data_IF_816759071183
#
_entry.id   IF_816759071183
#
_cell.length_a   1.000
_cell.length_b   1.000
_cell.length_c   1.000
_cell.angle_alpha   90.00
_cell.angle_beta   90.00
_cell.angle_gamma   90.00
#
_symmetry.space_group_name_H-M   'P 1'
#
loop_
_entity.id
_entity.type
_entity.pdbx_description
1 polymer ?
#
# COMPACT_ATOMS: atom_id res chain seq x y z
N UNK A 1 17.31 -59.59 -31.55
CA UNK A 1 16.95 -60.48 -30.65
C UNK A 1 15.49 -60.02 -30.19
N UNK A 2 14.53 -60.99 -29.68
CA UNK A 2 12.95 -61.02 -29.13
C UNK A 2 13.60 -60.54 -27.77
N UNK A 3 12.36 -59.56 -27.73
CA UNK A 3 12.37 -59.11 -25.58
C UNK A 3 11.41 -59.98 -25.34
N UNK A 4 11.91 -60.58 -24.14
CA UNK A 4 11.80 -61.77 -23.04
C UNK A 4 10.30 -61.35 -22.68
N UNK A 5 9.35 -62.10 -23.00
CA UNK A 5 7.70 -61.98 -22.72
C UNK A 5 7.79 -61.26 -20.91
N UNK A 6 8.62 -62.05 -20.10
CA UNK A 6 8.49 -62.17 -18.39
C UNK A 6 9.09 -60.68 -18.37
N UNK A 7 9.57 -60.08 -19.45
CA UNK A 7 9.72 -58.68 -19.14
C UNK A 7 8.77 -57.70 -19.07
N UNK A 8 7.97 -58.24 -19.88
CA UNK A 8 6.93 -56.89 -20.33
C UNK A 8 5.83 -57.24 -19.08
N UNK A 9 5.81 -58.57 -18.49
CA UNK A 9 4.75 -58.45 -17.36
C UNK A 9 5.43 -58.41 -16.44
N UNK A 10 6.32 -57.80 -15.89
CA UNK A 10 7.21 -57.59 -14.74
C UNK A 10 7.01 -55.95 -15.00
N UNK A 11 6.80 -55.15 -16.28
CA UNK A 11 6.71 -54.02 -16.59
C UNK A 11 4.97 -53.52 -15.85
N UNK A 12 4.24 -53.90 -16.98
CA UNK A 12 2.89 -53.52 -16.05
C UNK A 12 2.48 -54.19 -14.91
N UNK A 13 3.25 -55.30 -14.17
CA UNK A 13 2.99 -55.35 -12.98
C UNK A 13 3.30 -54.35 -11.93
N UNK A 14 4.38 -53.96 -12.65
CA UNK A 14 4.63 -53.04 -11.48
C UNK A 14 4.51 -51.21 -11.83
N UNK A 15 4.55 -51.35 -13.31
CA UNK A 15 2.73 -49.70 -13.33
C UNK A 15 1.93 -49.96 -12.70
N UNK A 16 0.64 -51.31 -12.67
CA UNK A 16 -0.50 -51.57 -11.69
C UNK A 16 -0.04 -51.57 -10.86
N UNK A 17 1.13 -51.51 -9.93
CA UNK A 17 1.49 -51.16 -8.51
C UNK A 17 1.55 -50.15 -8.47
N UNK A 18 1.97 -49.19 -8.97
CA UNK A 18 2.44 -47.90 -9.34
C UNK A 18 1.27 -46.95 -9.22
N UNK A 19 0.21 -47.48 -9.85
CA UNK A 19 -0.99 -46.76 -10.31
C UNK A 19 -2.15 -47.33 -8.88
N UNK A 20 -1.69 -48.67 -8.23
CA UNK A 20 -2.62 -48.37 -7.58
C UNK A 20 -2.25 -47.56 -5.58
N UNK A 21 -0.74 -47.58 -5.69
CA UNK A 21 -0.43 -46.88 -4.84
C UNK A 21 -0.71 -45.02 -5.03
N UNK A 22 -0.60 -44.56 -6.13
CA UNK A 22 -0.54 -43.13 -6.27
C UNK A 22 -2.21 -42.86 -6.18
N UNK A 23 -3.61 -43.81 -6.15
CA UNK A 23 -4.75 -43.78 -5.58
C UNK A 23 -4.77 -43.31 -4.06
N UNK A 24 -4.24 -43.98 -3.45
CA UNK A 24 -4.04 -43.91 -2.30
C UNK A 24 -3.27 -42.77 -1.56
N UNK A 25 -2.66 -42.50 -2.18
CA UNK A 25 -1.91 -41.01 -2.09
C UNK A 25 -2.65 -39.52 -1.98
N UNK A 26 -3.88 -39.56 -2.84
CA UNK A 26 -4.30 -38.70 -2.79
C UNK A 26 -5.29 -37.81 -1.18
N UNK A 27 -4.93 -36.77 -0.87
CA UNK A 27 -5.60 -36.06 0.15
C UNK A 27 -7.15 -36.52 0.63
N UNK A 28 -7.86 -36.37 1.32
CA UNK A 28 -9.26 -37.06 1.90
C UNK A 28 -9.88 -35.33 1.68
N UNK A 29 -10.53 -35.31 0.26
CA UNK A 29 -11.35 -34.02 0.00
C UNK A 29 -11.86 -33.61 1.48
N UNK A 30 -12.71 -34.18 1.84
CA UNK A 30 -13.60 -33.86 3.52
C UNK A 30 -12.29 -33.13 4.00
N UNK A 31 -11.32 -33.98 4.09
CA UNK A 31 -10.71 -33.25 4.90
C UNK A 31 -9.94 -32.17 4.71
N UNK A 32 -9.57 -32.14 3.28
CA UNK A 32 -9.33 -30.39 2.21
C UNK A 32 -10.11 -29.49 2.73
N UNK A 33 -11.84 -29.45 2.18
CA UNK A 33 -12.57 -29.04 2.37
C UNK A 33 -12.93 -28.45 3.73
N UNK A 34 -12.78 -29.14 4.99
CA UNK A 34 -12.86 -28.84 6.54
C UNK A 34 -12.05 -28.06 6.75
N UNK A 35 -10.90 -28.05 6.47
CA UNK A 35 -9.75 -27.27 6.36
C UNK A 35 -9.51 -25.68 5.94
N UNK A 36 -10.28 -25.57 4.63
CA UNK A 36 -10.26 -24.35 4.10
C UNK A 36 -11.22 -24.12 4.72
N UNK A 37 -12.35 -24.05 5.32
CA UNK A 37 -13.60 -23.76 5.87
C UNK A 37 -13.28 -23.34 7.28
N UNK A 38 -12.29 -23.90 7.77
CA UNK A 38 -11.84 -23.91 8.80
C UNK A 38 -11.17 -22.69 9.18
N UNK A 39 -9.77 -22.51 8.04
CA UNK A 39 -9.38 -21.74 8.20
C UNK A 39 -9.73 -20.15 7.53
N UNK A 40 -10.94 -19.89 6.75
CA UNK A 40 -11.66 -18.94 6.38
C UNK A 40 -12.34 -18.27 7.94
N UNK A 41 -12.60 -19.09 8.55
CA UNK A 41 -13.36 -19.01 9.71
C UNK A 41 -12.85 -18.12 10.72
N UNK A 42 -11.32 -18.33 10.76
CA UNK A 42 -10.69 -17.73 12.02
C UNK A 42 -9.73 -16.71 11.27
N UNK A 43 -10.01 -16.23 10.12
CA UNK A 43 -9.20 -15.19 9.59
C UNK A 43 -10.46 -14.06 10.16
N UNK A 44 -9.83 -12.49 10.05
CA UNK A 44 -10.60 -11.15 10.56
C UNK A 44 -11.33 -11.14 9.94
N UNK A 45 -12.93 -11.18 11.00
CA UNK A 45 -14.34 -10.92 9.87
C UNK A 45 -15.02 -12.39 9.79
N UNK A 46 -14.26 -13.60 9.61
CA UNK A 46 -14.36 -14.79 9.10
C UNK A 46 -15.92 -15.10 9.29
N UNK A 47 -16.24 -14.93 10.47
CA UNK A 47 -17.45 -15.38 10.83
C UNK A 47 -18.45 -14.25 10.78
N UNK A 48 -18.42 -12.81 10.27
CA UNK A 48 -19.40 -12.54 9.86
C UNK A 48 -20.17 -12.73 8.89
N UNK A 49 -22.14 -12.71 9.34
CA UNK A 49 -23.14 -12.99 8.31
C UNK A 49 -23.00 -11.70 7.75
N UNK A 50 -23.03 -12.10 6.31
CA UNK A 50 -23.24 -10.88 5.21
C UNK A 50 -24.96 -10.45 4.90
N UNK A 51 -25.24 -9.70 4.52
CA UNK A 51 -26.45 -9.50 3.89
C UNK A 51 -26.62 -9.72 2.28
N UNK A 52 -27.55 -9.84 2.03
CA UNK A 52 -27.72 -9.96 0.44
C UNK A 52 -27.17 -8.99 -0.10
N UNK A 53 -27.16 -7.53 0.08
CA UNK A 53 -26.61 -6.74 -0.77
C UNK A 53 -24.76 -6.56 0.14
N UNK A 54 -24.71 -6.72 0.85
CA UNK A 54 -23.11 -7.10 0.77
C UNK A 54 -22.68 -8.40 0.55
N UNK A 55 -23.10 -9.56 0.36
CA UNK A 55 -22.79 -10.32 -0.33
C UNK A 55 -22.58 -10.32 -2.16
N UNK A 56 -23.28 -8.95 -3.05
CA UNK A 56 -23.12 -8.67 -4.02
C UNK A 56 -22.09 -7.78 -4.15
N UNK A 57 -21.92 -6.94 -3.22
CA UNK A 57 -20.49 -6.32 -2.91
C UNK A 57 -18.84 -6.80 -2.96
N UNK A 58 -19.09 -7.85 -2.00
CA UNK A 58 -18.58 -8.71 -2.16
C UNK A 58 -17.70 -9.69 -3.10
N UNK A 59 -18.78 -10.48 -3.92
CA UNK A 59 -18.64 -10.71 -4.83
C UNK A 59 -17.97 -9.80 -5.97
N UNK A 60 -18.35 -8.49 -6.19
CA UNK A 60 -17.58 -7.47 -7.06
C UNK A 60 -16.50 -7.40 -6.36
N UNK A 61 -16.33 -6.79 -5.15
CA UNK A 61 -14.88 -6.95 -4.55
C UNK A 61 -13.54 -7.40 -4.76
N UNK A 62 -14.23 -9.34 -4.46
CA UNK A 62 -13.60 -10.27 -5.01
C UNK A 62 -13.06 -10.45 -6.62
N UNK A 63 -13.87 -9.99 -7.39
CA UNK A 63 -13.42 -10.05 -8.81
C UNK A 63 -12.27 -9.23 -9.05
N UNK A 64 -12.71 -7.88 -8.69
CA UNK A 64 -11.54 -6.70 -8.77
C UNK A 64 -10.36 -6.82 -8.28
N UNK A 65 -10.37 -7.70 -7.30
CA UNK A 65 -9.37 -7.49 -6.21
C UNK A 65 -8.26 -8.87 -6.72
N UNK A 66 -9.13 -10.07 -7.52
CA UNK A 66 -8.41 -11.35 -8.69
C UNK A 66 -7.92 -10.19 -9.87
N UNK A 67 -8.68 -9.57 -10.58
CA UNK A 67 -8.52 -8.65 -11.63
C UNK A 67 -6.52 -7.95 -11.27
N UNK A 68 -6.76 -7.09 -10.02
CA UNK A 68 -5.69 -6.08 -9.99
C UNK A 68 -4.49 -7.39 -9.60
N UNK A 69 -4.37 -8.52 -8.69
CA UNK A 69 -3.72 -9.63 -8.36
C UNK A 69 -3.04 -10.37 -9.76
N UNK A 70 -4.30 -10.53 -10.60
CA UNK A 70 -3.39 -11.42 -12.09
C UNK A 70 -2.40 -10.34 -12.94
N UNK A 71 -2.39 -8.77 -12.64
CA UNK A 71 -1.75 -8.07 -13.42
C UNK A 71 0.35 -8.31 -13.27
N UNK A 72 0.75 -8.30 -14.12
CA UNK A 72 2.40 -8.31 -13.69
C UNK A 72 2.77 -6.95 -12.31
N UNK A 73 2.33 -6.23 -12.40
CA UNK A 73 3.07 -5.09 -11.70
C UNK A 73 2.06 -5.27 -10.30
N UNK A 74 2.41 -5.59 -9.26
CA UNK A 74 1.97 -5.88 -7.70
C UNK A 74 2.83 -4.79 -6.55
N UNK A 75 1.52 -3.41 -6.68
CA UNK A 75 1.68 -2.68 -6.25
C UNK A 75 2.48 -2.62 -4.44
N UNK A 76 1.80 -3.90 -3.52
CA UNK A 76 2.00 -4.29 -2.71
C UNK A 76 3.91 -4.19 -2.26
N UNK A 77 4.39 -5.10 -2.83
CA UNK A 77 5.47 -5.33 -3.21
C UNK A 77 6.86 -4.43 -4.06
N UNK A 78 6.25 -3.27 -4.07
CA UNK A 78 7.08 -2.02 -4.79
C UNK A 78 7.30 -1.08 -3.08
N UNK A 79 8.69 -0.37 -3.45
CA UNK A 79 8.62 0.72 -2.59
C UNK A 79 7.32 1.86 -2.89
N UNK A 80 6.66 2.31 -1.42
CA UNK A 80 5.75 3.22 -1.71
C UNK A 80 5.69 4.48 -2.80
N UNK A 81 6.94 5.16 -3.20
CA UNK A 81 7.15 5.78 -3.88
C UNK A 81 7.01 6.07 -5.36
N UNK A 82 7.32 4.85 -5.57
CA UNK A 82 7.36 4.51 -6.96
C UNK A 82 5.96 3.70 -6.85
N UNK A 83 5.34 2.63 -5.97
CA UNK A 83 3.74 2.34 -6.17
C UNK A 83 2.65 3.53 -6.01
N UNK A 84 2.80 4.19 -5.42
CA UNK A 84 1.68 5.26 -5.41
C UNK A 84 1.06 5.50 -6.70
N UNK A 85 1.62 5.81 -7.63
CA UNK A 85 0.71 6.24 -8.81
C UNK A 85 -0.12 5.13 -9.40
N UNK A 86 0.54 4.21 -9.21
CA UNK A 86 -0.60 2.66 -9.88
C UNK A 86 -1.67 2.21 -8.48
N UNK A 87 -1.30 2.57 -7.13
CA UNK A 87 -2.27 2.56 -6.31
C UNK A 87 -3.50 3.59 -6.94
N UNK A 88 -3.09 4.82 -6.61
CA UNK A 88 -4.27 5.60 -7.41
C UNK A 88 -4.71 5.91 -8.64
N UNK A 89 -4.44 4.72 -9.51
CA UNK A 89 -5.20 4.50 -10.55
C UNK A 89 -6.26 3.34 -10.52
N UNK A 90 -6.16 2.41 -9.59
CA UNK A 90 -6.51 1.22 -9.40
C UNK A 90 -8.38 1.71 -8.84
N UNK A 91 -9.37 1.01 -9.59
CA UNK A 91 -10.33 1.03 -9.59
C UNK A 91 -10.88 0.09 -7.71
N UNK A 92 -9.78 -0.84 -7.41
CA UNK A 92 -10.49 -1.26 -6.03
C UNK A 92 -9.68 0.37 -5.34
N UNK A 93 -9.03 0.61 -5.17
CA UNK A 93 -8.30 1.75 -4.42
C UNK A 93 -9.61 2.98 -3.88
N UNK A 94 -9.88 3.13 -6.07
CA UNK A 94 -11.19 4.48 -5.79
C UNK A 94 -12.18 3.75 -4.89
N UNK A 95 -12.44 2.47 -4.85
CA UNK A 95 -13.83 2.04 -3.79
C UNK A 95 -13.43 2.29 -2.65
N UNK A 96 -12.27 1.39 -1.78
CA UNK A 96 -11.72 1.69 -0.93
C UNK A 96 -12.11 3.11 -0.17
N UNK A 97 -11.73 4.17 -1.17
CA UNK A 97 -11.85 5.14 -0.63
C UNK A 97 -13.28 5.89 -0.22
N UNK A 98 -14.18 5.47 -0.72
CA UNK A 98 -15.43 5.31 -0.28
C UNK A 98 -16.03 4.83 0.72
N UNK A 99 -15.73 3.60 1.19
CA UNK A 99 -15.69 3.24 2.81
C UNK A 99 -15.31 3.24 3.97
N UNK A 100 -16.43 3.71 4.96
CA UNK A 100 -16.32 4.36 6.06
C UNK A 100 -15.39 3.58 7.16
N UNK A 101 -14.10 4.09 7.15
CA UNK A 101 -12.83 3.52 7.71
C UNK A 101 -12.99 3.39 9.29
N UNK A 102 -14.29 3.88 9.68
CA UNK A 102 -14.40 4.36 11.13
C UNK A 102 -13.12 5.10 12.17
N UNK A 103 -12.43 4.77 12.51
CA UNK A 103 -11.63 5.69 13.14
C UNK A 103 -10.32 5.34 13.08
N UNK A 104 -8.97 6.97 12.97
CA UNK A 104 -7.43 6.34 12.82
C UNK A 104 -6.94 6.58 14.34
N UNK A 105 -6.44 5.34 14.60
CA UNK A 105 -5.90 5.19 15.71
C UNK A 105 -4.58 5.25 16.54
N UNK A 106 -3.36 5.34 14.82
CA UNK A 106 -2.61 5.29 15.50
C UNK A 106 -2.09 6.51 14.71
N UNK A 107 -1.87 7.68 14.56
CA UNK A 107 -1.44 8.51 14.14
C UNK A 107 -0.32 10.22 14.94
N UNK A 108 0.78 10.61 14.30
CA UNK A 108 1.61 11.44 14.99
C UNK A 108 0.92 13.11 14.45
N UNK A 109 1.05 14.06 15.57
CA UNK A 109 0.57 15.15 15.31
C UNK A 109 0.76 16.60 14.05
N UNK A 110 2.24 15.82 14.12
CA UNK A 110 2.92 16.78 12.63
C UNK A 110 2.37 16.11 11.14
N UNK A 111 1.73 15.07 10.97
CA UNK A 111 2.00 13.86 9.84
C UNK A 111 0.83 14.23 9.58
N UNK A 112 -0.21 14.73 10.02
CA UNK A 112 -1.89 14.36 9.81
C UNK A 112 -2.07 15.39 8.56
N UNK A 113 -1.19 16.43 8.26
CA UNK A 113 -1.74 17.14 7.14
C UNK A 113 -0.73 16.87 5.88
N UNK A 114 -1.27 17.58 4.37
CA UNK A 114 -0.80 17.74 3.44
C UNK A 114 0.59 18.51 3.42
N UNK A 115 1.72 18.25 2.78
CA UNK A 115 3.03 19.26 2.70
C UNK A 115 2.50 20.57 1.97
N UNK A 116 1.74 20.12 0.87
CA UNK A 116 1.63 20.83 -0.19
C UNK A 116 0.99 22.03 0.53
N UNK A 117 -0.27 21.32 0.98
CA UNK A 117 -0.88 23.01 1.68
C UNK A 117 -0.40 23.51 3.08
N UNK A 118 0.64 22.86 3.63
CA UNK A 118 1.43 23.36 4.75
C UNK A 118 2.43 24.37 3.50
N UNK A 119 3.28 24.41 2.23
CA UNK A 119 3.73 25.35 1.76
C UNK A 119 2.77 26.06 1.25
N UNK A 120 1.86 26.10 0.40
CA UNK A 120 1.15 26.63 -0.62
C UNK A 120 -0.05 27.60 -0.04
N UNK A 121 -0.16 27.34 2.11
CA UNK A 121 -1.27 28.13 2.42
C UNK A 121 -0.55 28.70 3.91
N UNK A 122 0.29 27.67 4.55
CA UNK A 122 0.68 27.95 5.79
C UNK A 122 1.54 28.98 5.70
N UNK A 123 2.99 28.59 4.83
CA UNK A 123 4.48 29.94 4.81
C UNK A 123 4.07 30.70 3.89
N UNK A 124 2.46 31.34 3.01
CA UNK A 124 1.94 32.46 2.41
C UNK A 124 1.19 32.95 3.23
N UNK A 125 1.45 33.09 4.76
CA UNK A 125 0.63 33.84 5.67
C UNK A 125 1.29 34.65 6.26
N UNK A 126 1.04 35.93 6.91
CA UNK A 126 1.72 36.77 7.29
C UNK A 126 2.45 36.53 8.46
N UNK A 127 3.86 37.34 8.26
CA UNK A 127 4.76 37.19 9.60
C UNK A 127 5.58 35.67 9.60
N UNK A 128 5.83 35.08 8.10
CA UNK A 128 6.08 33.92 7.74
C UNK A 128 7.91 34.10 7.74
N UNK A 129 8.80 33.60 8.88
CA UNK A 129 10.11 34.18 8.28
C UNK A 129 10.90 32.13 8.41
N UNK A 130 11.65 32.71 7.42
CA UNK A 130 12.49 31.28 7.27
C UNK A 130 14.23 31.80 7.60
N UNK A 131 14.69 30.43 7.67
CA UNK A 131 16.26 30.90 7.58
C UNK A 131 17.11 29.30 7.25
N UNK A 132 17.81 29.29 6.83
CA UNK A 132 18.96 28.41 6.33
C UNK A 132 19.51 27.97 7.52
N UNK A 133 19.74 26.69 7.83
CA UNK A 133 20.88 26.00 9.24
C UNK A 133 21.86 25.49 8.43
N UNK A 134 23.09 25.45 9.46
CA UNK A 134 24.43 24.93 9.01
C UNK A 134 24.28 23.74 8.32
N UNK A 135 23.41 22.79 8.90
CA UNK A 135 22.68 21.49 8.13
C UNK A 135 22.09 21.93 6.75
N UNK A 136 21.86 21.05 6.10
CA UNK A 136 20.75 21.39 4.56
C UNK A 136 19.36 21.09 5.36
N UNK A 137 18.75 21.86 6.36
CA UNK A 137 17.46 22.29 6.61
C UNK A 137 17.03 23.91 6.64
N UNK A 138 15.52 23.76 6.94
CA UNK A 138 15.22 25.39 7.11
C UNK A 138 14.16 25.25 8.81
N UNK A 139 14.42 26.16 9.43
CA UNK A 139 13.34 26.87 10.12
C UNK A 139 12.90 28.20 9.93
N UNK A 140 11.25 27.60 10.62
CA UNK A 140 10.41 28.39 10.53
C UNK A 140 9.72 29.03 11.70
N UNK A 141 9.26 30.35 11.84
CA UNK A 141 8.84 31.23 12.75
C UNK A 141 7.88 32.13 12.36
N UNK A 142 6.66 32.10 13.21
CA UNK A 142 5.68 33.02 12.89
C UNK A 142 5.77 33.99 13.99
N UNK A 143 6.55 35.94 13.37
CA UNK A 143 6.49 36.68 14.80
C UNK A 143 6.13 38.24 13.63
N UNK A 144 5.08 38.71 14.69
CA UNK A 144 4.49 40.04 14.30
C UNK A 144 6.15 41.55 14.63
N UNK A 145 6.88 40.90 15.03
CA UNK A 145 8.49 41.57 15.40
C UNK A 145 9.52 40.60 14.32
N UNK A 146 10.60 41.15 14.18
CA UNK A 146 11.69 40.60 13.59
C UNK A 146 12.62 40.09 14.33
N UNK A 147 12.00 38.32 14.39
CA UNK A 147 12.95 37.59 15.07
C UNK A 147 14.12 37.87 15.44
N UNK A 148 14.58 37.67 16.79
CA UNK A 148 15.73 37.36 17.51
C UNK A 148 16.51 36.80 16.73
N UNK A 149 18.02 36.71 16.54
CA UNK A 149 18.78 35.94 15.85
C UNK A 149 19.17 34.68 16.09
N UNK A 150 19.34 33.66 16.14
CA UNK A 150 19.42 32.50 16.18
C UNK A 150 20.93 31.55 16.39
N UNK A 151 21.60 30.88 17.05
CA UNK A 151 22.59 30.19 16.99
C UNK A 151 22.63 29.19 15.73
N UNK A 152 23.42 28.72 14.70
CA UNK A 152 23.02 27.90 13.43
C UNK A 152 22.52 28.33 12.94
N UNK A 153 21.70 29.40 12.24
CA UNK A 153 21.24 29.79 11.83
C UNK A 153 21.23 30.93 10.70
N UNK A 154 20.77 31.35 9.41
CA UNK A 154 21.29 32.71 8.83
C UNK A 154 20.21 33.77 9.43
N UNK A 155 20.23 34.74 8.90
CA UNK A 155 19.75 35.67 8.76
C UNK A 155 18.15 35.51 8.73
N UNK A 156 17.37 35.58 9.91
CA UNK A 156 16.00 35.64 9.51
C UNK A 156 15.54 36.04 8.15
N UNK A 157 14.63 35.73 7.28
CA UNK A 157 14.25 36.30 5.96
C UNK A 157 12.68 35.90 5.80
N UNK A 158 11.93 37.49 5.50
CA UNK A 158 10.56 37.09 5.78
C UNK A 158 10.25 36.71 4.33
N UNK A 159 9.46 35.40 4.21
CA UNK A 159 9.00 34.90 3.24
C UNK A 159 8.42 35.68 1.65
N UNK A 160 7.53 36.67 2.52
CA UNK A 160 7.15 37.28 1.82
C UNK A 160 8.05 38.02 0.51
N UNK A 161 8.85 38.86 1.56
CA UNK A 161 10.04 39.58 0.87
C UNK A 161 10.98 38.18 0.03
N UNK A 162 11.37 37.15 0.14
CA UNK A 162 11.96 36.29 -0.38
C UNK A 162 11.08 36.15 -1.52
N UNK A 163 10.11 35.64 -1.40
CA UNK A 163 8.77 35.64 -3.36
C UNK A 163 9.08 36.50 -3.89
N UNK A 164 9.00 37.96 -3.12
CA UNK A 164 8.98 38.97 -4.12
C UNK A 164 10.31 39.27 -5.27
N UNK A 165 11.31 38.79 -4.42
CA UNK A 165 12.73 38.76 -5.22
C UNK A 165 12.58 37.84 -6.16
N UNK A 166 11.81 36.62 -6.04
CA UNK A 166 12.12 35.65 -6.88
C UNK A 166 11.06 35.89 -8.53
N UNK A 167 12.20 35.55 -9.48
CA UNK A 167 11.76 35.70 -10.68
C UNK A 167 10.53 34.87 -11.19
N UNK A 168 10.22 33.70 -9.93
CA UNK A 168 9.11 32.26 -10.28
C UNK A 168 9.28 31.74 -8.84
N UNK A 169 8.43 32.27 -8.25
CA UNK A 169 8.01 31.97 -6.51
C UNK A 169 7.69 30.67 -6.55
N UNK A 170 7.03 30.08 -7.48
CA UNK A 170 6.73 28.74 -7.96
C UNK A 170 8.17 27.69 -7.72
N UNK A 171 9.58 27.95 -7.67
CA UNK A 171 10.46 27.12 -8.42
C UNK A 171 11.14 27.12 -6.50
N UNK A 172 10.88 28.35 -6.38
CA UNK A 172 11.10 28.34 -4.60
C UNK A 172 10.39 27.01 -3.83
N UNK A 173 8.98 27.19 -3.72
CA UNK A 173 7.50 26.61 -3.48
C UNK A 173 7.85 25.05 -3.66
N UNK A 174 8.30 24.39 -4.82
CA UNK A 174 9.03 23.30 -4.93
C UNK A 174 9.85 22.41 -4.96
N UNK A 175 11.03 23.22 -4.39
CA UNK A 175 12.47 22.59 -4.32
C UNK A 175 12.54 22.10 -2.61
#
# INVERSE_FOLDING_TARGET
MPVQPQCLLVAVACVFMCCLIGTLSSPDPRVREALIELEASMQTGGQMVLTDAEQRLDALLFEMKQEEISRGDFPPAMHFFSAKRLIQRSPLFSLLQKMPKGGALHVHDFSMVDVEWLVKNVTYRPHCYMCSTDKPSFRFIFSSQWPKPLPRCSPWVLLENLRSKMVNATDLDNR
#
